data_IF_278372762295
#
_entry.id   IF_278372762295
#
_cell.length_a   1.000
_cell.length_b   1.000
_cell.length_c   1.000
_cell.angle_alpha   90.00
_cell.angle_beta   90.00
_cell.angle_gamma   90.00
#
_symmetry.space_group_name_H-M   'P 1'
#
loop_
_entity.id
_entity.type
_entity.pdbx_description
1 polymer ?
#
# COMPACT_ATOMS: atom_id res chain seq x y z
N UNK A 1 64.16 -11.89 -12.10
CA UNK A 1 62.20 -12.04 -11.70
C UNK A 1 62.04 -12.70 -10.38
N UNK A 2 61.64 -12.00 -9.26
CA UNK A 2 61.69 -13.08 -8.40
C UNK A 2 60.32 -13.77 -8.59
N UNK A 3 60.58 -14.90 -8.25
CA UNK A 3 58.73 -15.67 -8.12
C UNK A 3 58.02 -14.96 -6.88
N UNK A 4 57.24 -14.32 -7.01
CA UNK A 4 56.32 -14.12 -6.00
C UNK A 4 55.88 -15.45 -5.61
N UNK A 5 56.21 -16.37 -4.28
CA UNK A 5 55.97 -17.44 -4.41
C UNK A 5 54.26 -17.78 -4.45
N UNK A 6 54.28 -18.76 -4.96
CA UNK A 6 52.64 -18.64 -5.35
C UNK A 6 51.93 -18.69 -3.93
N UNK A 7 51.85 -19.11 -3.30
CA UNK A 7 50.73 -19.14 -1.84
C UNK A 7 50.76 -17.76 -1.82
N UNK A 8 51.63 -16.69 -1.76
CA UNK A 8 51.09 -14.99 -1.84
C UNK A 8 50.27 -14.40 -2.98
N UNK A 9 50.79 -14.98 -3.78
CA UNK A 9 49.42 -15.16 -5.42
C UNK A 9 48.19 -15.36 -5.02
N UNK A 10 48.04 -16.73 -4.51
CA UNK A 10 47.49 -17.10 -4.24
C UNK A 10 45.89 -16.29 -2.94
N UNK A 11 46.63 -16.03 -1.82
CA UNK A 11 46.00 -15.13 -0.75
C UNK A 11 45.64 -13.58 -1.27
N UNK A 12 46.73 -12.90 -2.33
CA UNK A 12 46.37 -11.71 -2.75
C UNK A 12 44.93 -12.10 -3.79
N UNK A 13 44.86 -13.04 -4.45
CA UNK A 13 43.61 -13.49 -5.20
C UNK A 13 42.46 -13.60 -4.58
N UNK A 14 42.44 -14.25 -3.40
CA UNK A 14 41.32 -14.87 -2.55
C UNK A 14 41.06 -13.28 -1.84
N UNK A 15 41.66 -12.55 -1.51
CA UNK A 15 41.07 -11.29 -0.41
C UNK A 15 40.96 -10.48 -1.49
N UNK A 16 41.42 -10.08 -3.00
CA UNK A 16 40.82 -9.38 -3.71
C UNK A 16 39.50 -9.53 -4.42
N UNK A 17 39.41 -11.06 -4.38
CA UNK A 17 37.67 -11.95 -4.69
C UNK A 17 36.57 -11.43 -3.73
N UNK A 18 37.02 -11.46 -2.25
CA UNK A 18 36.28 -11.27 -1.40
C UNK A 18 36.17 -9.79 -1.19
N UNK A 19 37.73 -8.80 -1.68
CA UNK A 19 36.89 -7.51 -1.52
C UNK A 19 35.63 -7.07 -2.49
N UNK A 20 35.64 -7.39 -4.25
CA UNK A 20 34.91 -7.68 -5.25
C UNK A 20 33.41 -7.81 -4.47
N UNK A 21 33.34 -8.75 -4.14
CA UNK A 21 32.22 -9.82 -3.99
C UNK A 21 31.40 -9.03 -2.48
N UNK A 22 32.06 -8.92 -1.35
CA UNK A 22 32.06 -9.09 -0.28
C UNK A 22 31.79 -7.38 0.30
N UNK A 23 30.65 -6.73 -0.62
CA UNK A 23 30.03 -5.79 0.18
C UNK A 23 29.29 -6.09 1.46
N UNK A 24 29.73 -6.56 2.68
CA UNK A 24 28.89 -6.57 3.40
C UNK A 24 29.43 -5.34 4.20
N UNK A 25 28.53 -4.12 3.94
CA UNK A 25 27.97 -3.37 4.57
C UNK A 25 27.46 -3.65 5.76
N UNK A 26 28.05 -3.80 7.25
CA UNK A 26 28.09 -3.57 8.87
C UNK A 26 27.59 -2.72 8.99
N UNK A 27 25.95 -2.54 9.08
CA UNK A 27 24.89 -1.47 9.88
C UNK A 27 24.46 -1.92 10.76
N UNK A 28 25.04 -1.49 11.99
CA UNK A 28 24.95 -1.52 13.59
C UNK A 28 23.31 -2.03 13.89
N UNK A 29 22.42 -1.84 13.06
CA UNK A 29 20.91 -1.65 13.49
C UNK A 29 20.27 -2.90 13.13
N UNK A 30 21.22 -3.22 12.32
CA UNK A 30 20.68 -5.04 11.17
C UNK A 30 22.12 -5.83 10.49
N UNK A 31 21.96 -6.72 11.58
CA UNK A 31 23.32 -7.53 10.76
C UNK A 31 23.04 -8.39 9.52
N UNK A 32 24.24 -8.74 9.19
CA UNK A 32 24.59 -9.52 7.75
C UNK A 32 23.59 -9.60 6.90
N UNK A 33 23.06 -8.45 6.13
CA UNK A 33 21.97 -8.56 5.58
C UNK A 33 22.67 -8.51 4.15
N UNK A 34 22.52 -9.85 3.85
CA UNK A 34 22.61 -10.22 2.03
C UNK A 34 21.87 -9.83 1.29
N UNK A 35 21.72 -8.83 0.67
CA UNK A 35 21.07 -8.18 -0.80
C UNK A 35 19.71 -8.52 -0.99
N UNK A 36 19.00 -8.32 0.45
CA UNK A 36 17.12 -8.53 0.07
C UNK A 36 16.87 -6.97 0.15
N UNK A 37 16.28 -6.07 -1.09
CA UNK A 37 15.96 -4.60 -1.13
C UNK A 37 15.16 -5.20 -0.12
N UNK A 38 14.76 -4.54 1.08
CA UNK A 38 12.90 -4.27 1.54
C UNK A 38 12.51 -4.06 0.57
N UNK A 39 11.25 -5.12 0.10
CA UNK A 39 10.35 -4.81 -0.90
C UNK A 39 8.76 -4.29 -0.10
N UNK A 40 9.05 -2.81 -0.07
CA UNK A 40 7.94 -2.30 0.05
C UNK A 40 7.11 -2.32 -0.68
N UNK A 41 6.07 -3.59 -0.08
CA UNK A 41 4.45 -3.81 -0.56
C UNK A 41 3.66 -3.08 -0.77
N UNK A 42 4.18 -1.50 -1.74
CA UNK A 42 3.81 -0.64 -2.28
C UNK A 42 2.01 -1.11 -3.36
N UNK A 43 1.43 -1.84 -2.48
CA UNK A 43 -0.15 -2.42 -3.18
C UNK A 43 -0.94 -1.14 -4.12
N UNK A 44 -0.46 -1.14 -5.17
CA UNK A 44 -1.18 -0.45 -6.01
C UNK A 44 -0.95 1.37 -6.37
N UNK A 45 -0.61 1.68 -7.40
CA UNK A 45 -1.34 3.09 -7.70
C UNK A 45 -2.48 3.63 -7.31
N UNK A 46 -2.88 4.87 -6.90
CA UNK A 46 -3.91 5.33 -6.16
C UNK A 46 -5.14 4.98 -6.68
N UNK A 47 -5.27 4.70 -8.17
CA UNK A 47 -6.45 4.37 -8.62
C UNK A 47 -6.66 3.12 -8.80
N UNK A 48 -5.95 1.70 -8.53
CA UNK A 48 -6.16 0.53 -9.01
C UNK A 48 -7.15 -0.17 -7.61
N UNK A 49 -8.13 -1.11 -8.01
CA UNK A 49 -8.79 -1.85 -7.40
C UNK A 49 -8.08 -2.29 -5.75
N UNK A 50 -7.20 -2.39 -6.30
CA UNK A 50 -6.75 -2.82 -4.41
C UNK A 50 -6.05 -1.45 -3.67
N UNK A 51 -6.44 -0.44 -4.27
CA UNK A 51 -5.75 1.04 -3.53
C UNK A 51 -7.03 1.17 -2.41
N UNK A 52 -6.55 1.20 -1.05
CA UNK A 52 -7.24 1.78 0.02
C UNK A 52 -7.65 2.99 -0.30
N UNK A 53 -7.00 3.65 -0.30
CA UNK A 53 -7.84 5.43 -1.01
C UNK A 53 -8.49 5.27 -1.95
N UNK A 54 -8.80 4.53 -2.96
CA UNK A 54 -10.09 4.33 -3.63
C UNK A 54 -10.85 3.57 -3.18
N UNK A 55 -10.99 2.58 -2.53
CA UNK A 55 -12.10 1.69 -2.00
C UNK A 55 -12.42 2.36 -0.87
N UNK A 56 -11.51 3.55 0.18
CA UNK A 56 -12.50 4.11 0.84
C UNK A 56 -13.38 5.86 0.01
N UNK A 57 -12.96 6.14 -0.85
CA UNK A 57 -13.68 7.25 -1.32
C UNK A 57 -15.09 6.46 -2.24
N UNK A 58 -14.64 5.07 -3.14
CA UNK A 58 -16.30 4.29 -3.13
C UNK A 58 -17.23 3.83 -2.22
N UNK A 59 -16.69 3.36 -0.80
CA UNK A 59 -17.61 3.30 0.21
C UNK A 59 -18.23 4.29 0.75
N UNK A 60 -17.45 5.66 0.54
CA UNK A 60 -18.16 6.61 0.93
C UNK A 60 -19.37 7.53 0.19
N UNK A 61 -18.88 7.08 -1.11
CA UNK A 61 -19.72 7.43 -1.98
C UNK A 61 -21.45 6.63 -2.02
N UNK A 62 -21.33 5.15 -1.88
CA UNK A 62 -22.20 4.38 -1.90
C UNK A 62 -23.01 4.20 -0.71
N UNK A 63 -22.30 5.05 0.91
CA UNK A 63 -22.89 4.96 1.94
C UNK A 63 -23.37 6.11 1.96
N UNK A 64 -23.04 7.57 1.38
CA UNK A 64 -23.84 8.57 1.24
C UNK A 64 -25.31 8.14 0.38
N UNK A 65 -25.39 7.82 -0.81
CA UNK A 65 -26.14 7.74 -1.59
C UNK A 65 -27.24 6.80 -1.53
N UNK A 66 -26.73 5.39 -0.67
CA UNK A 66 -28.03 5.07 -0.04
C UNK A 66 -28.36 5.39 1.42
N UNK A 67 -27.59 5.71 1.91
CA UNK A 67 -28.09 6.59 3.17
C UNK A 67 -29.10 8.00 2.89
N UNK A 68 -28.53 8.41 1.50
CA UNK A 68 -29.92 9.60 1.50
C UNK A 68 -30.88 8.48 0.16
N UNK A 69 -30.90 7.47 -0.29
CA UNK A 69 -31.87 6.96 -0.42
C UNK A 69 -33.19 6.02 1.00
N UNK A 70 -32.14 5.87 1.61
CA UNK A 70 -33.06 5.45 2.73
C UNK A 70 -33.29 6.20 3.57
N UNK A 71 -32.80 7.34 3.34
CA UNK A 71 -33.43 8.40 4.00
C UNK A 71 -34.90 9.36 3.73
N UNK A 72 -34.55 9.51 2.08
CA UNK A 72 -35.70 9.94 1.77
C UNK A 72 -36.93 9.05 1.53
N UNK A 73 -37.22 7.77 1.61
CA UNK A 73 -37.70 6.88 1.39
C UNK A 73 -38.88 6.53 3.25
N UNK A 74 -37.67 6.69 4.21
CA UNK A 74 -38.31 6.65 5.48
C UNK A 74 -38.89 7.78 6.06
N UNK A 75 -38.15 9.35 5.13
CA UNK A 75 -39.28 10.54 5.65
C UNK A 75 -40.20 10.80 4.05
N UNK A 76 -40.54 9.79 3.14
CA UNK A 76 -41.80 9.92 2.53
C UNK A 76 -43.02 8.84 2.99
N UNK A 77 -42.38 7.80 3.66
CA UNK A 77 -43.24 6.96 4.93
C UNK A 77 -43.63 7.40 6.10
N UNK A 78 -43.04 8.21 6.68
CA UNK A 78 -42.97 8.68 7.47
C UNK A 78 -44.55 9.70 7.88
N UNK A 79 -44.67 10.24 6.96
CA UNK A 79 -46.03 10.78 7.06
C UNK A 79 -47.48 10.58 6.35
N UNK A 80 -48.39 10.63 6.40
CA UNK A 80 -49.69 10.68 6.42
C UNK A 80 -50.05 11.38 5.37
N UNK A 81 -50.24 11.07 4.11
CA UNK A 81 -50.55 12.05 2.88
C UNK A 81 -52.26 12.44 3.04
N UNK A 82 -52.86 13.64 3.87
CA UNK A 82 -53.81 14.04 3.33
C UNK A 82 -54.18 14.88 2.42
N UNK A 83 -55.54 15.25 1.60
CA UNK A 83 -55.41 15.93 0.63
C UNK A 83 -56.38 17.12 0.81
N UNK A 84 -56.29 18.30 1.13
CA UNK A 84 -56.44 19.49 1.49
C UNK A 84 -56.53 20.62 0.23
N UNK A 85 -57.54 21.23 0.38
CA UNK A 85 -57.70 22.29 -0.49
C UNK A 85 -57.16 22.04 -1.80
N UNK A 86 -56.99 20.63 -2.65
CA UNK A 86 -56.62 20.45 -4.01
C UNK A 86 -54.92 19.45 -3.93
N UNK A 87 -54.21 19.86 -2.59
CA UNK A 87 -52.94 19.49 -2.86
C UNK A 87 -52.94 18.60 -1.91
N UNK A 88 -51.72 17.71 -1.80
CA UNK A 88 -51.61 16.69 -0.81
C UNK A 88 -50.65 17.43 0.33
N UNK A 89 -51.11 16.96 1.35
CA UNK A 89 -50.31 17.67 2.68
C UNK A 89 -49.36 16.30 3.21
N UNK A 90 -48.18 16.32 3.76
CA UNK A 90 -47.66 15.47 4.94
C UNK A 90 -47.99 15.72 6.42
N UNK A 91 -48.61 15.23 7.33
CA UNK A 91 -48.91 15.40 8.20
C UNK A 91 -48.68 13.98 8.78
#
# INVERSE_FOLDING_TARGET
MTLVGTKRMLLFAAVLSCGIFGSTNWSNDAGIALGVPSVEARVGPPATPVSVAGVARRTTRRAVVGGAAVGAAAAGAACVRVYVNGAYVCR
#
